data_IF_087682854741
#
_entry.id   IF_087682854741
#
_cell.length_a   1.000
_cell.length_b   1.000
_cell.length_c   1.000
_cell.angle_alpha   90.00
_cell.angle_beta   90.00
_cell.angle_gamma   90.00
#
_symmetry.space_group_name_H-M   'P 1'
#
loop_
_entity.id
_entity.type
_entity.pdbx_description
1 polymer ?
#
# COMPACT_ATOMS: atom_id res chain seq x y z
N UNK A 1 -7.94 1.72 11.92
CA UNK A 1 -7.11 1.71 11.15
C UNK A 1 -5.68 0.71 11.52
N UNK A 2 -4.97 -0.21 11.82
CA UNK A 2 -4.09 -0.91 11.66
C UNK A 2 -2.97 -0.76 10.82
N UNK A 3 -2.22 -0.10 11.13
CA UNK A 3 -1.00 0.18 10.41
C UNK A 3 0.03 -0.85 9.78
N UNK A 4 0.59 -1.75 8.71
CA UNK A 4 0.84 -2.90 8.40
C UNK A 4 3.10 -2.70 8.48
N UNK A 5 3.73 -3.21 8.86
CA UNK A 5 4.85 -2.64 9.31
C UNK A 5 5.56 -3.91 8.39
N UNK A 6 7.08 -3.38 7.80
CA UNK A 6 7.84 -4.42 7.54
C UNK A 6 9.15 -3.80 7.19
N UNK A 7 10.13 -4.39 6.59
CA UNK A 7 11.82 -4.16 6.64
C UNK A 7 12.16 -4.81 5.38
N UNK A 8 11.80 -4.68 4.48
CA UNK A 8 12.71 -4.84 3.27
C UNK A 8 14.03 -4.25 2.55
N UNK A 9 14.57 -5.14 1.77
CA UNK A 9 16.02 -4.40 1.66
C UNK A 9 15.83 -3.67 0.07
N UNK A 10 16.41 -2.40 -0.06
CA UNK A 10 16.16 -1.71 -1.30
C UNK A 10 16.56 -2.61 -2.57
N UNK A 11 15.89 -2.21 -3.54
CA UNK A 11 15.56 -2.80 -5.02
C UNK A 11 14.73 -4.05 -4.59
N UNK A 12 14.09 -4.51 -3.60
CA UNK A 12 13.46 -5.40 -3.09
C UNK A 12 11.79 -5.06 -3.70
N UNK A 13 10.91 -5.93 -4.76
CA UNK A 13 9.71 -5.83 -5.31
C UNK A 13 8.59 -5.79 -4.41
N UNK A 14 7.88 -5.10 -4.39
CA UNK A 14 6.43 -4.93 -3.78
C UNK A 14 5.14 -5.41 -3.91
N UNK A 15 4.08 -6.55 -4.06
CA UNK A 15 2.99 -6.51 -4.56
C UNK A 15 1.97 -6.73 -3.67
N UNK A 16 1.21 -5.60 -3.69
CA UNK A 16 -0.40 -4.82 -2.87
C UNK A 16 -1.20 -5.70 -3.88
N UNK A 17 -2.06 -6.23 -3.54
CA UNK A 17 -3.62 -7.02 -4.09
C UNK A 17 -4.83 -6.70 -3.13
N UNK A 18 -5.30 -6.00 -2.86
CA UNK A 18 -7.06 -5.76 -2.52
C UNK A 18 -7.98 -6.40 -3.12
N UNK A 19 -8.95 -6.93 -2.46
CA UNK A 19 -9.99 -7.74 -2.89
C UNK A 19 -11.04 -7.59 -2.53
N UNK A 20 -12.65 -6.91 -2.67
CA UNK A 20 -13.28 -6.48 -1.82
C UNK A 20 -12.99 -4.94 -1.24
N UNK A 21 -13.96 -4.45 -0.79
CA UNK A 21 -14.68 -3.22 -0.10
C UNK A 21 -14.02 -2.26 -1.13
N UNK A 22 -13.63 -0.25 -0.86
CA UNK A 22 -13.59 0.63 -1.25
C UNK A 22 -12.33 1.14 -0.99
N UNK A 23 -11.18 0.58 -0.79
CA UNK A 23 -10.09 1.22 -0.06
C UNK A 23 -8.82 0.69 -0.79
N UNK A 24 -7.48 1.69 -0.80
CA UNK A 24 -6.82 1.60 -1.13
C UNK A 24 -5.15 1.70 -0.80
N UNK A 25 -4.00 0.95 -0.84
CA UNK A 25 -2.71 0.79 -0.27
C UNK A 25 -1.91 2.09 -0.65
N UNK A 26 -1.70 2.80 0.71
CA UNK A 26 -0.42 3.65 0.37
C UNK A 26 0.27 3.46 1.64
N UNK A 27 1.96 3.25 0.77
CA UNK A 27 3.44 3.34 1.16
C UNK A 27 3.88 4.32 2.45
N UNK A 28 4.15 4.21 2.62
CA UNK A 28 5.34 5.48 3.77
C UNK A 28 6.18 4.62 4.08
N UNK A 29 7.68 5.86 4.44
CA UNK A 29 9.20 5.45 5.00
C UNK A 29 9.06 6.85 4.80
N UNK A 30 10.19 7.03 5.79
CA UNK A 30 11.06 7.97 6.58
C UNK A 30 11.56 9.21 5.07
N UNK A 31 12.32 8.51 4.18
CA UNK A 31 12.68 8.82 3.00
C UNK A 31 11.64 9.00 1.83
N UNK A 32 10.85 8.61 2.16
CA UNK A 32 9.70 9.48 0.33
C UNK A 32 9.27 10.67 1.12
N UNK A 33 9.27 11.33 0.11
CA UNK A 33 8.76 12.54 -0.19
C UNK A 33 7.19 12.51 0.86
N UNK A 34 6.41 11.70 -0.28
CA UNK A 34 4.78 11.22 0.17
C UNK A 34 5.01 10.41 0.13
N UNK A 35 3.61 9.14 0.42
CA UNK A 35 2.92 8.11 0.75
C UNK A 35 3.32 7.81 -1.59
N UNK A 36 2.88 6.69 -1.38
CA UNK A 36 2.98 6.21 -2.66
C UNK A 36 1.65 5.29 -2.72
N UNK A 37 0.99 5.55 -3.84
CA UNK A 37 -0.09 4.34 -3.73
C UNK A 37 -0.07 3.42 -4.07
N UNK A 38 0.17 2.19 -4.16
CA UNK A 38 0.75 0.41 -4.35
C UNK A 38 -0.17 -0.34 -4.93
N UNK A 39 -1.53 0.17 -5.24
CA UNK A 39 -2.14 -0.33 -5.36
C UNK A 39 -2.37 -1.19 -7.25
N UNK A 40 -2.87 -2.36 -7.58
CA UNK A 40 -2.93 -2.81 -8.62
C UNK A 40 -2.99 -1.57 -9.68
N UNK A 41 -3.56 -0.97 -9.79
CA UNK A 41 -3.59 -0.03 -10.79
C UNK A 41 -3.15 1.37 -10.48
N UNK A 42 -2.41 1.42 -9.55
CA UNK A 42 -1.23 2.82 -9.43
C UNK A 42 -0.38 3.45 -10.47
N UNK A 43 -0.04 4.21 -11.05
CA UNK A 43 0.88 4.79 -11.78
C UNK A 43 2.33 4.12 -11.37
N UNK A 44 2.54 3.80 -10.07
CA UNK A 44 3.85 4.09 -9.65
C UNK A 44 4.19 2.12 -9.67
N UNK A 45 3.56 1.49 -9.99
CA UNK A 45 3.23 0.11 -9.92
C UNK A 45 3.83 -0.29 -11.69
N UNK A 46 4.88 -1.33 -12.03
CA UNK A 46 5.40 -2.11 -13.39
C UNK A 46 3.85 -2.57 -13.53
N UNK A 47 3.86 -2.79 -14.64
CA UNK A 47 3.24 -3.50 -15.69
C UNK A 47 2.65 -4.74 -14.88
N UNK A 48 3.49 -5.35 -14.06
CA UNK A 48 3.32 -7.18 -13.08
C UNK A 48 2.66 -6.28 -12.15
N UNK A 49 2.45 -5.25 -11.38
CA UNK A 49 1.85 -5.04 -10.12
C UNK A 49 2.95 -5.09 -9.33
N UNK A 50 3.72 -4.59 -9.55
CA UNK A 50 5.20 -4.64 -8.64
C UNK A 50 6.00 -3.41 -8.58
N UNK A 51 5.86 -2.67 -7.19
CA UNK A 51 6.85 -1.39 -6.92
C UNK A 51 8.26 -1.40 -6.42
N UNK A 52 9.10 -0.96 -7.30
CA UNK A 52 10.19 -1.21 -6.43
C UNK A 52 10.89 -0.73 -5.51
N UNK A 53 10.73 -0.98 -4.29
CA UNK A 53 11.61 -0.53 -3.07
C UNK A 53 12.67 0.38 -3.39
N UNK A 54 12.76 1.80 -3.05
CA UNK A 54 13.97 3.22 -3.24
C UNK A 54 15.06 2.68 -2.08
N UNK A 55 14.70 2.30 -1.28
CA UNK A 55 15.59 2.50 -0.07
C UNK A 55 15.18 1.06 1.24
N UNK A 56 16.06 0.43 1.84
CA UNK A 56 16.08 -0.27 2.86
C UNK A 56 15.30 0.17 4.37
N UNK A 57 15.22 -0.18 5.10
CA UNK A 57 14.52 0.47 6.12
C UNK A 57 13.42 -0.07 6.46
N UNK A 58 12.56 -0.22 7.66
CA UNK A 58 11.16 0.13 8.13
C UNK A 58 9.71 0.67 7.06
N UNK A 59 9.23 0.44 6.86
CA UNK A 59 7.89 0.72 5.94
C UNK A 59 7.02 0.49 6.89
N UNK A 60 5.65 1.46 6.56
CA UNK A 60 4.68 1.62 7.06
C UNK A 60 3.21 1.09 5.48
N UNK A 61 2.52 -0.12 5.71
CA UNK A 61 1.82 0.28 4.64
C UNK A 61 0.30 0.61 5.50
N UNK A 62 -0.40 1.30 4.85
CA UNK A 62 -1.63 1.88 5.54
C UNK A 62 -2.93 1.49 4.15
N UNK A 63 -4.20 0.80 4.65
CA UNK A 63 -5.13 0.57 3.85
C UNK A 63 -6.38 1.28 4.01
N UNK A 64 -6.18 2.64 2.75
CA UNK A 64 -7.17 3.49 3.11
C UNK A 64 -8.98 3.77 2.55
N UNK A 65 -9.65 4.31 3.21
CA UNK A 65 -10.65 4.43 2.55
C UNK A 65 -11.07 5.91 2.13
N UNK A 66 -11.68 6.42 1.36
CA UNK A 66 -12.13 7.86 1.20
C UNK A 66 -12.38 8.39 2.05
N UNK A 67 -12.36 9.46 2.15
CA UNK A 67 -13.35 10.60 2.97
C UNK A 67 -14.69 10.63 2.79
N UNK A 68 -15.31 10.21 1.52
CA UNK A 68 -16.51 10.42 1.26
C UNK A 68 -17.22 8.98 2.12
N UNK A 69 -16.50 7.96 2.16
CA UNK A 69 -16.70 6.77 3.27
C UNK A 69 -16.62 6.64 4.34
N UNK A 70 -15.56 7.41 4.75
CA UNK A 70 -15.03 7.25 6.20
C UNK A 70 -16.26 8.57 6.54
N UNK A 71 -16.51 9.83 6.17
CA UNK A 71 -17.43 10.56 6.98
C UNK A 71 -19.06 10.12 7.35
N UNK A 72 -19.77 9.14 6.29
CA UNK A 72 -20.78 8.27 6.42
C UNK A 72 -20.57 7.10 7.77
N UNK A 73 -19.32 6.95 7.92
CA UNK A 73 -19.07 5.95 9.25
C UNK A 73 -19.20 4.66 8.55
N UNK A 74 -18.73 4.33 6.92
CA UNK A 74 -18.72 3.02 6.51
C UNK A 74 -17.11 2.51 6.99
N UNK A 75 -17.29 0.95 6.70
CA UNK A 75 -16.38 0.18 6.86
C UNK A 75 -16.10 -0.95 6.41
N UNK A 76 -15.31 -0.92 5.08
CA UNK A 76 -15.86 -1.63 3.86
C UNK A 76 -14.53 -3.05 4.57
N UNK A 77 -15.30 -4.40 4.65
CA UNK A 77 -14.29 -5.02 4.29
C UNK A 77 -13.71 -5.72 2.98
N UNK A 78 -12.31 -5.99 3.60
CA UNK A 78 -11.58 -6.26 2.34
C UNK A 78 -10.52 -7.44 2.25
N UNK A 79 -9.80 -8.06 1.56
CA UNK A 79 -8.84 -8.91 1.81
C UNK A 79 -7.93 -8.23 1.31
N UNK A 80 -6.62 -8.67 1.80
CA UNK A 80 -5.18 -8.16 1.34
C UNK A 80 -4.01 -9.47 1.47
N UNK A 81 -3.60 -9.01 0.18
CA UNK A 81 -1.99 -9.84 -0.11
C UNK A 81 -1.08 -9.01 0.07
N UNK A 82 -0.37 -9.66 0.70
CA UNK A 82 1.20 -8.40 0.33
C UNK A 82 2.09 -9.24 0.50
N UNK A 83 3.01 -9.29 -0.83
CA UNK A 83 4.00 -10.03 -1.23
C UNK A 83 5.36 -9.47 -1.41
N UNK A 84 6.68 -9.67 -1.25
CA UNK A 84 8.38 -8.85 -1.30
C UNK A 84 8.99 -9.65 -1.64
N UNK A 85 9.50 -9.71 -2.79
CA UNK A 85 10.76 -10.62 -3.66
C UNK A 85 12.06 -9.63 -3.76
#
# INVERSE_FOLDING_TARGET
>A
MIPIHFTPKKNQRLSVKIAGGNVDPYLFHKNLSDSVDVGEYAPEVDDQGYYTLPYSGKYELRILQPRSQASRGKTPAYWLEVSIL
#
